data_IF_851769758072
#
_entry.id   IF_851769758072
#
_cell.length_a   1.000
_cell.length_b   1.000
_cell.length_c   1.000
_cell.angle_alpha   90.00
_cell.angle_beta   90.00
_cell.angle_gamma   90.00
#
_symmetry.space_group_name_H-M   'P 1'
#
loop_
_entity.id
_entity.type
_entity.pdbx_description
1 polymer ?
#
# COMPACT_ATOMS: atom_id res chain seq x y z
N UNK A 1 2.67 -1.26 17.51
CA UNK A 1 2.02 0.21 16.57
C UNK A 1 3.35 0.44 15.48
N UNK A 2 2.69 0.25 14.33
CA UNK A 2 3.45 0.56 13.01
C UNK A 2 3.37 1.69 12.31
N UNK A 3 4.36 2.29 12.59
CA UNK A 3 4.67 3.72 11.76
C UNK A 3 4.87 3.02 10.08
N UNK A 4 3.91 3.24 9.29
CA UNK A 4 4.14 2.99 7.62
C UNK A 4 4.15 4.19 7.05
N UNK A 5 5.48 4.67 6.26
CA UNK A 5 5.82 5.64 5.20
C UNK A 5 6.02 4.67 4.34
N UNK A 6 5.12 5.01 2.95
CA UNK A 6 5.19 4.69 2.09
C UNK A 6 5.41 5.68 0.80
N UNK A 7 7.00 5.26 0.18
CA UNK A 7 6.94 6.20 -0.91
C UNK A 7 6.80 5.37 -2.36
N UNK A 8 5.56 5.97 -2.87
CA UNK A 8 5.31 5.45 -4.04
C UNK A 8 5.21 6.07 -5.23
N UNK A 9 6.25 5.83 -6.06
CA UNK A 9 7.24 6.28 -7.36
C UNK A 9 6.63 6.20 -8.40
N UNK A 10 5.93 6.26 -9.22
CA UNK A 10 5.88 5.85 -10.60
C UNK A 10 4.21 4.59 -10.83
N UNK A 11 3.03 5.11 -11.59
CA UNK A 11 2.57 4.67 -12.10
C UNK A 11 1.20 4.73 -10.81
N UNK A 12 0.36 5.35 -10.70
CA UNK A 12 -0.26 5.73 -9.76
C UNK A 12 -1.56 4.94 -9.54
N UNK A 13 -1.47 3.84 -8.75
CA UNK A 13 -2.98 3.01 -8.43
C UNK A 13 -3.80 4.33 -7.79
N UNK A 14 -5.21 4.05 -7.57
CA UNK A 14 -6.28 4.99 -7.60
C UNK A 14 -6.25 5.17 -6.02
N UNK A 15 -6.07 3.67 -5.30
CA UNK A 15 -6.06 3.66 -3.72
C UNK A 15 -5.00 2.56 -3.42
N UNK A 16 -4.51 2.59 -1.80
CA UNK A 16 -4.06 1.51 -1.60
C UNK A 16 -4.85 0.60 -0.41
N UNK A 17 -5.40 -0.26 0.25
CA UNK A 17 -5.64 -0.60 1.39
C UNK A 17 -4.69 -1.24 2.22
N UNK A 18 -4.99 -1.29 3.53
CA UNK A 18 -4.38 -1.56 4.66
C UNK A 18 -4.94 -2.72 5.30
N UNK A 19 -3.92 -3.93 5.07
CA UNK A 19 -5.15 -5.25 6.46
C UNK A 19 -3.50 -5.68 7.31
N UNK A 20 -3.91 -5.63 8.31
CA UNK A 20 -2.97 -6.53 9.43
C UNK A 20 -3.47 -7.98 9.81
N UNK A 21 -2.36 -8.91 9.49
CA UNK A 21 -2.71 -10.07 9.93
C UNK A 21 -1.89 -10.36 10.61
N UNK A 22 -2.40 -11.88 11.80
CA UNK A 22 -2.34 -12.73 12.56
C UNK A 22 -2.30 -14.04 12.53
N UNK A 23 -1.53 -14.72 13.15
CA UNK A 23 -1.60 -16.15 13.03
C UNK A 23 -2.17 -16.61 14.48
N UNK A 24 -3.60 -17.60 15.15
CA UNK A 24 -4.07 -18.15 16.08
C UNK A 24 -3.01 -19.14 16.56
N UNK A 25 -1.76 -19.23 15.86
CA UNK A 25 -1.26 -20.70 16.51
C UNK A 25 0.54 -20.36 16.01
N UNK A 26 0.94 -20.89 16.71
CA UNK A 26 2.56 -20.34 16.53
C UNK A 26 3.16 -21.23 15.32
N UNK A 27 3.11 -22.72 15.65
CA UNK A 27 3.07 -23.80 14.80
C UNK A 27 3.33 -23.49 13.65
N UNK A 28 2.17 -22.62 12.92
CA UNK A 28 1.95 -22.58 11.62
C UNK A 28 1.77 -21.11 11.06
N UNK A 29 2.87 -20.00 11.43
CA UNK A 29 3.26 -18.82 11.13
C UNK A 29 3.45 -18.60 9.64
N UNK A 30 2.17 -18.59 8.97
CA UNK A 30 2.18 -17.86 7.53
C UNK A 30 1.36 -17.25 7.03
N UNK A 31 1.45 -16.21 5.97
CA UNK A 31 1.08 -15.04 5.55
C UNK A 31 -0.51 -16.14 5.22
N UNK A 32 -0.52 -17.42 4.26
CA UNK A 32 -1.54 -17.49 3.60
C UNK A 32 -2.74 -17.83 5.34
N UNK A 33 -2.24 -18.36 6.27
CA UNK A 33 -3.04 -19.12 7.37
C UNK A 33 -3.28 -17.91 8.47
N UNK A 34 -2.70 -16.81 7.98
CA UNK A 34 -2.83 -15.42 8.94
C UNK A 34 -4.73 -15.08 8.68
N UNK A 35 -5.31 -14.52 9.34
CA UNK A 35 -6.58 -13.70 9.33
C UNK A 35 -6.36 -12.37 9.25
N UNK A 36 -7.10 -11.57 8.32
CA UNK A 36 -6.45 -10.53 7.81
C UNK A 36 -7.52 -9.70 8.98
N UNK A 37 -7.02 -8.46 9.02
CA UNK A 37 -8.15 -7.38 9.68
C UNK A 37 -8.24 -6.16 8.61
N UNK A 38 -8.68 -5.48 7.95
CA UNK A 38 -8.85 -4.18 7.20
C UNK A 38 -8.74 -3.13 8.23
N UNK A 39 -7.38 -2.17 7.76
CA UNK A 39 -7.26 -1.14 8.57
C UNK A 39 -8.25 0.29 8.04
N UNK A 40 -7.87 -0.20 6.70
CA UNK A 40 -8.77 1.33 5.69
C UNK A 40 -7.55 1.14 4.80
N UNK A 41 -8.13 2.86 3.81
CA UNK A 41 -7.24 3.28 2.81
C UNK A 41 -6.80 4.49 2.27
N UNK A 42 -5.72 4.59 1.50
CA UNK A 42 -5.28 5.81 1.13
C UNK A 42 -5.95 5.93 -0.18
N UNK A 43 -6.61 7.08 -0.74
CA UNK A 43 -6.27 7.54 -2.40
C UNK A 43 -4.82 8.34 -2.85
N UNK A 44 -4.77 7.98 -3.94
CA UNK A 44 -3.74 8.83 -4.18
C UNK A 44 -4.36 9.66 -5.41
N UNK A 45 -3.96 10.96 -5.54
CA UNK A 45 -3.91 12.15 -6.76
C UNK A 45 -3.52 11.40 -8.21
N UNK A 46 -4.50 11.82 -9.28
CA UNK A 46 -4.03 11.86 -10.32
C UNK A 46 -3.13 12.82 -10.59
N UNK A 47 -1.86 12.55 -11.49
CA UNK A 47 -0.86 13.33 -12.02
C UNK A 47 -1.34 14.01 -13.77
N UNK A 48 -2.13 14.06 -14.19
CA UNK A 48 -2.49 14.22 -15.39
C UNK A 48 -2.14 15.93 -15.78
N UNK A 49 -2.91 16.56 -14.43
CA UNK A 49 -2.60 17.96 -14.61
C UNK A 49 -1.36 18.50 -14.73
N UNK A 50 -0.08 17.47 -14.29
CA UNK A 50 1.50 17.50 -14.63
C UNK A 50 2.00 17.02 -15.44
N UNK A 51 1.14 16.75 -16.53
CA UNK A 51 1.47 15.70 -17.75
C UNK A 51 2.04 14.29 -17.09
N UNK A 52 1.67 13.57 -16.19
CA UNK A 52 2.05 12.39 -15.45
C UNK A 52 3.56 12.44 -15.20
N UNK A 53 3.81 13.94 -14.95
CA UNK A 53 5.53 13.60 -14.37
C UNK A 53 4.92 13.92 -12.62
N UNK A 54 4.49 14.43 -11.94
CA UNK A 54 4.47 14.44 -10.47
C UNK A 54 4.67 12.89 -9.99
N UNK A 55 4.72 13.31 -9.09
CA UNK A 55 5.25 11.65 -7.99
C UNK A 55 4.31 12.19 -6.70
N UNK A 56 4.01 11.24 -5.87
CA UNK A 56 2.98 11.35 -4.67
C UNK A 56 3.81 10.24 -3.27
N UNK A 57 3.95 11.31 -2.17
CA UNK A 57 5.01 10.60 -1.30
C UNK A 57 3.68 10.39 0.03
N UNK A 58 2.88 9.70 0.28
CA UNK A 58 2.04 9.68 1.29
C UNK A 58 3.22 8.80 2.63
N UNK A 59 2.70 8.84 3.68
CA UNK A 59 3.26 8.84 4.79
C UNK A 59 1.62 8.52 5.99
N UNK A 60 1.72 7.02 6.15
CA UNK A 60 0.28 6.65 7.29
C UNK A 60 0.90 6.54 8.90
N UNK A 61 0.31 6.79 9.72
CA UNK A 61 -0.06 5.99 10.96
C UNK A 61 -0.94 4.90 10.95
N UNK A 62 -0.36 3.77 10.99
CA UNK A 62 -1.16 2.46 11.58
C UNK A 62 -1.41 1.93 12.54
N UNK A 63 -2.50 2.23 13.37
CA UNK A 63 -2.56 1.71 14.93
C UNK A 63 -3.22 0.24 15.03
N UNK A 64 -2.09 -0.59 14.77
CA UNK A 64 -2.52 -1.78 14.76
C UNK A 64 -1.28 -2.49 15.10
N UNK A 65 -1.55 -3.84 15.69
CA UNK A 65 -0.44 -4.87 16.17
C UNK A 65 -0.90 -6.38 15.12
N UNK A 66 0.60 -7.08 14.64
CA UNK A 66 -0.55 -7.91 14.49
C UNK A 66 1.44 -8.51 13.35
N UNK A 67 1.79 -9.61 13.16
CA UNK A 67 2.75 -10.45 12.16
C UNK A 67 2.90 -9.81 10.97
N UNK A 68 1.67 -9.80 10.33
CA UNK A 68 1.95 -9.53 8.38
C UNK A 68 1.13 -8.12 8.30
N UNK A 69 1.81 -7.61 7.04
CA UNK A 69 1.54 -6.56 6.48
C UNK A 69 1.11 -6.86 4.61
N UNK A 70 -0.51 -6.17 4.63
CA UNK A 70 -0.70 -6.86 3.60
C UNK A 70 -1.13 -5.52 2.89
N UNK A 71 -0.78 -5.42 1.51
CA UNK A 71 -1.06 -3.88 0.93
C UNK A 71 -1.52 -4.70 -0.36
N UNK A 72 -3.27 -4.04 -0.42
CA UNK A 72 -4.02 -4.01 -1.84
C UNK A 72 -3.65 -3.05 -3.12
N UNK A 73 -3.11 -2.90 -3.84
CA UNK A 73 -3.31 -2.39 -4.52
C UNK A 73 -4.00 -1.48 -5.82
N UNK A 74 -4.68 -0.84 -6.09
CA UNK A 74 -5.72 -1.28 -6.86
C UNK A 74 -5.30 -0.39 -8.02
N UNK A 75 -6.01 -0.59 -9.64
CA UNK A 75 -5.69 -0.04 -10.54
C UNK A 75 -5.66 1.68 -11.00
N UNK A 76 -4.41 1.96 -11.40
CA UNK A 76 -3.81 2.93 -11.73
C UNK A 76 -4.98 4.22 -12.59
N UNK A 77 -5.24 5.57 -12.02
CA UNK A 77 -5.97 6.57 -13.01
C UNK A 77 -5.18 6.48 -14.65
N UNK A 78 -6.28 6.69 -15.29
CA UNK A 78 -6.35 6.40 -16.79
C UNK A 78 -4.80 7.50 -17.79
N UNK A 79 -4.17 6.44 -18.16
CA UNK A 79 -2.98 7.22 -18.01
C UNK A 79 -2.56 6.96 -19.71
N UNK A 80 -2.40 7.88 -20.91
CA UNK A 80 -2.34 7.35 -22.29
C UNK A 80 -0.85 7.21 -22.75
N UNK A 81 0.42 7.14 -21.51
CA UNK A 81 1.12 6.61 -21.45
C UNK A 81 2.22 5.44 -20.92
N UNK A 82 0.45 4.61 -19.99
CA UNK A 82 0.43 3.26 -19.54
C UNK A 82 -0.25 2.85 -19.59
N UNK A 83 -0.45 2.04 -21.29
CA UNK A 83 -1.25 1.26 -21.85
C UNK A 83 -2.02 0.03 -21.34
N UNK A 84 -1.40 -0.34 -20.36
CA UNK A 84 -1.38 -1.43 -19.82
C UNK A 84 -1.71 -1.61 -17.97
N UNK A 85 -1.87 -0.19 -17.76
CA UNK A 85 -2.83 -0.26 -16.52
C UNK A 85 -1.45 -0.78 -15.26
N UNK A 86 -0.33 -0.61 -15.33
CA UNK A 86 0.63 -1.37 -14.44
C UNK A 86 0.69 -0.28 -13.59
N UNK A 87 1.43 -0.06 -12.31
CA UNK A 87 1.22 0.14 -11.02
C UNK A 87 2.40 -0.06 -10.72
N UNK A 88 3.30 0.81 -10.09
CA UNK A 88 5.05 0.56 -9.38
C UNK A 88 4.70 1.06 -8.10
N UNK A 89 5.22 0.55 -7.16
CA UNK A 89 5.32 1.12 -5.18
C UNK A 89 7.14 0.68 -5.77
N UNK A 90 7.99 1.77 -5.47
CA UNK A 90 9.36 2.52 -5.51
C UNK A 90 9.89 1.53 -4.03
N UNK A 91 9.35 2.49 -3.01
CA UNK A 91 10.17 2.16 -1.67
C UNK A 91 8.56 1.87 -0.87
N UNK A 92 9.02 1.27 0.22
CA UNK A 92 7.79 1.18 1.91
C UNK A 92 8.91 0.69 2.72
N UNK A 93 9.17 1.83 3.62
CA UNK A 93 9.11 1.82 4.91
C UNK A 93 8.61 1.93 5.94
N UNK A 94 8.70 0.51 6.80
CA UNK A 94 8.23 0.33 7.92
C UNK A 94 8.98 1.04 9.16
N UNK A 95 8.51 1.64 9.43
CA UNK A 95 8.98 2.07 11.10
C UNK A 95 8.41 1.63 12.19
N UNK A 96 9.11 0.83 13.43
CA UNK A 96 8.73 0.66 14.82
C UNK A 96 8.90 2.00 15.68
N UNK A 97 8.08 2.47 16.55
CA UNK A 97 8.71 3.03 17.41
C UNK A 97 9.39 2.43 18.82
#
# INVERSE_FOLDING_TARGET
KIFLKLFILFIEASKIEFLIGDCSSDENVKHENARYTRLGYIELSSNERTEFKSRELKSIHVDADGLFLKLIIHKNYTNRHNLHNQVSIIAINLLEN
#
